data_IF_540687109988
#
_entry.id   IF_540687109988
#
_cell.length_a   1.000
_cell.length_b   1.000
_cell.length_c   1.000
_cell.angle_alpha   90.00
_cell.angle_beta   90.00
_cell.angle_gamma   90.00
#
_symmetry.space_group_name_H-M   'P 1'
#
loop_
_entity.id
_entity.type
_entity.pdbx_description
1 polymer ?
#
# COMPACT_ATOMS: atom_id res chain seq x y z
N UNK A 1 77.21 5.04 -14.98
CA UNK A 1 76.57 5.89 -16.15
C UNK A 1 75.69 4.73 -16.04
N UNK A 2 73.90 5.75 -15.98
CA UNK A 2 73.13 4.26 -15.98
C UNK A 2 73.04 4.20 -17.09
N UNK A 3 71.83 2.68 -16.81
CA UNK A 3 70.61 2.64 -17.73
C UNK A 3 69.71 1.25 -17.40
N UNK A 4 68.84 1.08 -17.55
CA UNK A 4 67.68 0.29 -17.06
C UNK A 4 67.57 -0.71 -18.46
N UNK A 5 66.71 -1.44 -18.48
CA UNK A 5 66.01 -2.04 -19.32
C UNK A 5 65.11 -3.58 -18.45
N UNK A 6 64.26 -3.39 -17.96
CA UNK A 6 62.94 -4.52 -17.47
C UNK A 6 62.04 -4.75 -19.12
N UNK A 7 62.00 -6.11 -19.11
CA UNK A 7 61.25 -6.94 -19.86
C UNK A 7 60.35 -7.67 -18.95
N UNK A 8 59.02 -7.15 -18.60
CA UNK A 8 58.27 -8.44 -17.89
C UNK A 8 57.44 -9.23 -19.42
N UNK A 9 57.00 -10.01 -18.90
CA UNK A 9 55.75 -10.76 -18.85
C UNK A 9 55.80 -12.93 -18.86
N UNK A 10 54.83 -13.14 -18.49
CA UNK A 10 52.96 -13.12 -18.44
C UNK A 10 53.03 -14.10 -17.43
N UNK A 11 51.86 -14.00 -16.40
CA UNK A 11 51.25 -15.16 -15.86
C UNK A 11 49.89 -15.51 -16.09
N UNK A 12 49.88 -15.78 -16.77
CA UNK A 12 48.30 -16.13 -16.50
C UNK A 12 47.65 -17.11 -15.74
N UNK A 13 46.93 -16.13 -14.90
CA UNK A 13 45.95 -16.71 -13.74
C UNK A 13 44.50 -16.91 -14.51
N UNK A 14 43.83 -18.47 -14.33
CA UNK A 14 42.25 -18.16 -14.89
C UNK A 14 41.82 -18.24 -13.28
N UNK A 15 41.12 -16.80 -13.15
CA UNK A 15 40.16 -16.92 -12.04
C UNK A 15 38.55 -17.52 -12.67
N UNK A 16 38.77 -18.48 -11.94
CA UNK A 16 37.12 -19.51 -12.10
C UNK A 16 36.14 -18.49 -11.12
N UNK A 17 35.72 -17.26 -11.46
CA UNK A 17 34.66 -16.58 -10.35
C UNK A 17 33.85 -17.63 -10.19
N UNK A 18 33.38 -18.09 -9.16
CA UNK A 18 32.09 -18.42 -8.24
C UNK A 18 30.97 -17.19 -7.86
N UNK A 19 30.17 -17.20 -8.81
CA UNK A 19 29.14 -16.56 -8.55
C UNK A 19 28.59 -16.25 -7.33
N UNK A 20 28.48 -15.41 -6.63
CA UNK A 20 28.47 -15.46 -4.94
C UNK A 20 26.52 -15.08 -5.34
N UNK A 21 25.79 -16.18 -4.23
CA UNK A 21 24.27 -15.19 -4.38
C UNK A 21 23.64 -14.23 -4.09
N UNK A 22 23.31 -13.29 -5.39
CA UNK A 22 23.23 -11.68 -5.58
C UNK A 22 22.56 -11.39 -4.56
N UNK A 23 23.13 -11.00 -2.77
CA UNK A 23 22.75 -10.61 -1.82
C UNK A 23 22.34 -9.51 -1.79
N UNK A 24 22.69 -8.13 -3.17
CA UNK A 24 22.18 -7.10 -2.99
C UNK A 24 21.00 -6.89 -3.55
N UNK A 25 20.54 -7.29 -4.09
CA UNK A 25 18.91 -7.77 -4.75
C UNK A 25 18.07 -7.68 -3.60
N UNK A 26 18.32 -9.13 -2.55
CA UNK A 26 17.27 -9.31 -1.58
C UNK A 26 17.72 -8.07 -0.53
N UNK A 27 18.56 -7.28 -0.57
CA UNK A 27 18.80 -6.05 0.66
C UNK A 27 18.07 -4.94 -0.01
N UNK A 28 17.64 -4.94 -1.27
CA UNK A 28 16.80 -4.28 -2.08
C UNK A 28 15.63 -4.30 -1.81
N UNK A 29 15.52 -5.70 -2.23
CA UNK A 29 13.47 -5.92 -1.72
C UNK A 29 12.96 -5.60 -0.50
N UNK A 30 13.71 -6.09 0.81
CA UNK A 30 13.81 -6.06 1.98
C UNK A 30 13.46 -4.36 2.31
N UNK A 31 14.61 -3.34 1.93
CA UNK A 31 14.60 -2.28 1.81
C UNK A 31 13.04 -1.24 1.50
N UNK A 32 12.84 -1.99 0.04
CA UNK A 32 11.70 -1.17 -0.41
C UNK A 32 10.38 -2.17 0.34
N UNK A 33 10.35 -3.48 0.76
CA UNK A 33 9.10 -3.57 1.78
C UNK A 33 9.10 -2.89 2.83
N UNK A 34 10.29 -2.29 3.52
CA UNK A 34 10.11 -1.45 4.42
C UNK A 34 9.77 -0.20 4.09
N UNK A 35 9.58 0.73 3.28
CA UNK A 35 9.02 1.69 2.70
C UNK A 35 7.48 1.33 1.84
N UNK A 36 6.99 0.60 2.14
CA UNK A 36 5.33 0.42 1.61
C UNK A 36 4.60 1.02 2.92
N UNK A 37 3.52 2.14 2.96
CA UNK A 37 3.37 2.68 4.02
C UNK A 37 1.75 1.62 4.28
N UNK A 38 1.48 1.26 5.60
CA UNK A 38 0.38 0.11 5.78
C UNK A 38 -0.25 1.10 6.64
N UNK A 39 -1.20 0.57 6.34
CA UNK A 39 -2.68 0.69 7.41
C UNK A 39 -1.95 0.61 8.93
N UNK A 40 -1.99 2.02 9.76
CA UNK A 40 -1.91 1.97 11.15
C UNK A 40 -2.91 1.84 12.04
N UNK A 41 -4.13 2.81 11.42
CA UNK A 41 -5.28 2.89 12.03
C UNK A 41 -6.44 2.95 11.04
N UNK A 42 -7.73 2.95 11.69
CA UNK A 42 -8.98 3.30 10.93
C UNK A 42 -10.02 3.86 12.08
N UNK A 43 -10.29 4.85 11.86
CA UNK A 43 -11.92 5.53 13.17
C UNK A 43 -12.72 6.05 12.29
N UNK A 44 -14.15 5.40 13.09
CA UNK A 44 -14.80 6.66 12.64
C UNK A 44 -15.05 7.80 13.14
N UNK A 45 -15.55 8.77 12.47
CA UNK A 45 -15.17 10.42 12.91
C UNK A 45 -16.69 11.13 12.79
N UNK A 46 -17.74 10.43 12.09
CA UNK A 46 -19.10 11.10 12.00
C UNK A 46 -19.63 10.04 11.27
N UNK A 47 -21.07 9.89 11.38
CA UNK A 47 -21.78 9.28 10.59
C UNK A 47 -21.74 8.43 9.30
N UNK A 48 -21.14 9.51 8.37
CA UNK A 48 -20.56 9.35 7.27
C UNK A 48 -18.80 9.25 6.93
N UNK A 49 -18.25 9.60 7.97
CA UNK A 49 -16.82 9.83 8.11
C UNK A 49 -16.28 8.74 8.32
N UNK A 50 -14.86 7.88 7.43
CA UNK A 50 -13.75 7.05 8.19
C UNK A 50 -12.58 8.18 8.01
N UNK A 51 -11.49 8.27 9.37
CA UNK A 51 -10.54 8.56 9.25
C UNK A 51 -9.37 7.26 8.64
N UNK A 52 -8.63 6.86 7.91
CA UNK A 52 -7.82 6.16 7.24
C UNK A 52 -6.44 6.52 7.83
N UNK A 53 -5.45 6.27 8.56
CA UNK A 53 -3.72 6.57 9.28
C UNK A 53 -3.20 5.54 8.54
N UNK A 54 -1.87 6.05 8.06
CA UNK A 54 -1.02 4.67 7.21
C UNK A 54 0.40 5.26 8.48
N UNK A 55 0.87 4.47 8.73
CA UNK A 55 2.54 4.14 9.42
C UNK A 55 3.47 5.08 8.99
N UNK A 56 3.46 5.27 7.41
CA UNK A 56 4.39 6.33 6.76
C UNK A 56 3.65 7.16 6.14
N UNK A 57 4.13 8.06 5.16
CA UNK A 57 3.56 9.27 4.28
C UNK A 57 3.32 8.41 3.21
N UNK A 58 2.36 8.86 2.69
CA UNK A 58 1.38 8.35 1.48
C UNK A 58 1.87 9.44 0.27
N UNK A 59 1.71 8.87 -1.06
CA UNK A 59 1.36 9.85 -2.43
C UNK A 59 0.42 9.97 -2.56
N UNK A 60 -0.04 11.26 -2.29
CA UNK A 60 -1.24 11.69 -2.23
C UNK A 60 -2.37 11.36 -3.51
N UNK A 61 -1.95 11.42 -4.29
CA UNK A 61 -2.81 10.72 -5.38
C UNK A 61 -3.10 9.65 -5.49
N UNK A 62 -2.62 8.78 -4.96
CA UNK A 62 -2.68 7.39 -4.14
C UNK A 62 -3.68 7.05 -3.49
N UNK A 63 -3.20 7.97 -2.10
CA UNK A 63 -4.08 8.07 -0.72
C UNK A 63 -5.71 8.92 -1.09
N UNK A 64 -5.69 9.58 -2.08
CA UNK A 64 -7.07 9.89 -2.64
C UNK A 64 -8.09 9.04 -3.66
N UNK A 65 -7.11 7.79 -4.09
CA UNK A 65 -8.28 7.16 -5.64
C UNK A 65 -8.69 6.26 -4.52
N UNK A 66 -10.17 6.13 -4.56
CA UNK A 66 -11.28 5.59 -4.45
C UNK A 66 -10.69 4.19 -4.77
N UNK A 67 -10.43 3.73 -6.31
CA UNK A 67 -10.20 2.47 -6.44
C UNK A 67 -9.25 1.96 -5.88
N UNK A 68 -8.52 2.34 -4.64
CA UNK A 68 -7.56 1.50 -3.97
C UNK A 68 -7.93 0.86 -2.75
N UNK A 69 -9.21 1.42 -2.56
CA UNK A 69 -10.48 1.30 -0.95
C UNK A 69 -11.24 -0.01 -1.16
N UNK A 70 -11.94 -0.42 -0.51
CA UNK A 70 -13.11 -1.04 -0.56
C UNK A 70 -13.50 -1.76 0.49
N UNK A 71 -15.04 -1.89 0.82
CA UNK A 71 -15.56 -2.36 2.17
C UNK A 71 -16.47 -3.80 1.41
N UNK A 72 -15.63 -4.64 2.56
CA UNK A 72 -16.56 -6.00 2.83
C UNK A 72 -17.38 -6.06 4.20
N UNK A 73 -18.47 -5.64 3.95
CA UNK A 73 -19.62 -6.65 5.06
C UNK A 73 -19.10 -7.95 5.69
N UNK A 74 -18.68 -7.82 6.71
CA UNK A 74 -18.88 -9.18 7.47
C UNK A 74 -19.86 -9.89 7.59
N UNK A 75 -21.07 -9.75 7.38
CA UNK A 75 -21.76 -10.32 7.49
C UNK A 75 -23.08 -10.69 6.33
N UNK A 76 -22.82 -10.06 5.73
CA UNK A 76 -23.96 -10.03 4.67
C UNK A 76 -22.99 -10.88 3.40
N UNK A 77 -23.83 -11.77 2.41
CA UNK A 77 -23.16 -12.57 1.27
C UNK A 77 -23.47 -11.26 0.32
N UNK A 78 -24.67 -10.60 -0.08
CA UNK A 78 -24.99 -9.23 -0.95
C UNK A 78 -24.55 -8.17 -0.15
N UNK A 79 -23.81 -7.07 -1.22
CA UNK A 79 -23.34 -5.80 -0.19
C UNK A 79 -24.15 -5.11 -0.22
N UNK A 80 -24.41 -4.12 1.06
CA UNK A 80 -25.90 -3.21 1.10
C UNK A 80 -24.58 -2.31 2.03
N UNK A 81 -25.67 -0.92 2.24
CA UNK A 81 -25.07 0.47 2.44
C UNK A 81 -23.56 0.76 1.75
N UNK A 82 -23.19 1.09 2.79
CA UNK A 82 -21.16 1.64 2.07
C UNK A 82 -20.55 0.31 1.93
N UNK A 83 -20.99 -0.83 2.03
CA UNK A 83 -20.21 -2.30 1.15
C UNK A 83 -20.06 -2.26 -0.37
N UNK A 84 -18.63 -2.71 -1.14
CA UNK A 84 -18.89 -2.90 -2.34
C UNK A 84 -18.55 -4.22 -2.00
N UNK A 85 -18.48 -5.07 -1.73
CA UNK A 85 -17.89 -6.84 -1.38
C UNK A 85 -18.78 -7.22 -0.37
N UNK A 86 -19.83 -8.70 -0.82
CA UNK A 86 -20.36 -9.57 0.57
C UNK A 86 -19.00 -10.07 1.22
N UNK A 87 -19.48 -10.47 2.31
CA UNK A 87 -18.58 -11.22 3.11
C UNK A 87 -17.66 -12.39 2.15
N UNK A 88 -18.24 -12.88 1.22
CA UNK A 88 -17.48 -13.99 0.55
C UNK A 88 -17.13 -13.59 -0.70
N UNK A 89 -16.75 -12.29 -1.11
CA UNK A 89 -16.72 -11.82 -2.01
C UNK A 89 -14.78 -11.30 -1.94
N UNK A 90 -14.06 -11.89 -3.20
CA UNK A 90 -12.89 -11.62 -3.30
C UNK A 90 -12.34 -9.88 -3.98
N UNK A 91 -11.46 -9.32 -3.85
CA UNK A 91 -11.05 -8.38 -4.05
C UNK A 91 -10.58 -8.14 -5.46
N UNK A 92 -11.20 -7.39 -6.38
CA UNK A 92 -10.81 -6.92 -7.70
C UNK A 92 -11.17 -5.72 -8.01
N UNK A 93 -10.44 -5.16 -9.28
CA UNK A 93 -10.61 -3.65 -9.87
C UNK A 93 -12.18 -2.89 -9.89
N UNK A 94 -13.15 -4.17 -10.15
CA UNK A 94 -14.45 -4.21 -10.54
C UNK A 94 -15.61 -3.94 -9.01
N UNK A 95 -15.05 -4.31 -7.88
CA UNK A 95 -15.57 -3.87 -6.49
C UNK A 95 -14.96 -3.37 -5.92
N UNK A 96 -13.93 -2.39 -6.36
CA UNK A 96 -13.47 -1.22 -5.55
C UNK A 96 -14.66 0.22 -5.01
N UNK A 97 -14.43 0.75 -4.18
CA UNK A 97 -14.97 2.28 -4.05
C UNK A 97 -14.48 3.08 -5.63
N UNK A 98 -15.98 3.82 -5.33
CA UNK A 98 -15.95 4.54 -6.61
C UNK A 98 -16.11 5.77 -6.18
N UNK A 99 -15.92 7.08 -6.91
CA UNK A 99 -16.10 8.47 -6.67
C UNK A 99 -17.42 8.75 -6.52
N UNK A 100 -18.96 8.12 -7.09
CA UNK A 100 -19.48 8.27 -6.80
C UNK A 100 -20.59 7.37 -5.55
N UNK A 101 -19.41 7.22 -4.56
CA UNK A 101 -19.60 6.04 -3.62
C UNK A 101 -19.09 7.39 -2.41
N UNK A 102 -17.47 7.35 -2.47
CA UNK A 102 -16.42 8.05 -1.22
C UNK A 102 -16.30 9.39 -2.25
N UNK A 103 -16.26 10.50 -1.24
CA UNK A 103 -14.93 11.81 -1.65
C UNK A 103 -13.67 11.24 -0.42
N UNK A 104 -12.58 11.31 -0.62
CA UNK A 104 -11.40 11.20 -0.05
C UNK A 104 -10.81 12.30 -0.24
N UNK A 105 -10.50 12.92 1.18
CA UNK A 105 -9.09 14.04 1.61
C UNK A 105 -8.44 13.85 2.28
N UNK A 106 -6.78 14.41 2.07
CA UNK A 106 -5.95 14.42 3.20
C UNK A 106 -6.46 15.16 4.25
N UNK A 107 -5.96 14.55 5.54
CA UNK A 107 -6.66 15.28 6.70
C UNK A 107 -5.24 16.31 7.18
N UNK A 108 -4.30 16.25 6.58
CA UNK A 108 -3.02 17.31 6.68
C UNK A 108 -2.27 17.41 5.70
N UNK A 109 -0.85 17.80 5.79
CA UNK A 109 -0.36 18.43 5.10
C UNK A 109 0.98 17.13 4.66
N UNK A 110 0.88 16.36 5.86
CA UNK A 110 2.12 15.24 6.02
C UNK A 110 1.71 13.79 4.96
N UNK A 111 0.12 13.91 4.48
CA UNK A 111 -0.64 13.02 3.64
C UNK A 111 0.01 11.45 4.25
N UNK A 112 -0.28 11.12 5.98
CA UNK A 112 -0.49 10.58 6.67
C UNK A 112 -1.95 10.01 6.80
N UNK A 113 -2.15 11.01 7.00
CA UNK A 113 -4.16 10.81 7.20
C UNK A 113 -5.14 11.35 6.23
N UNK A 114 -5.90 10.22 5.76
CA UNK A 114 -7.34 10.81 4.86
C UNK A 114 -8.44 10.48 5.18
N UNK A 115 -9.56 11.64 5.17
CA UNK A 115 -10.66 11.66 5.90
C UNK A 115 -11.54 10.77 4.26
N UNK A 116 -12.23 9.44 4.57
CA UNK A 116 -13.52 9.18 3.20
C UNK A 116 -14.38 9.98 3.65
N UNK A 117 -15.33 10.28 3.10
CA UNK A 117 -16.54 11.07 3.40
C UNK A 117 -17.46 10.20 2.68
N UNK A 118 -18.50 9.31 2.82
CA UNK A 118 -19.39 8.65 2.21
C UNK A 118 -20.86 9.26 1.92
N UNK A 119 -21.31 9.08 0.93
CA UNK A 119 -22.44 9.85 0.37
C UNK A 119 -23.46 9.55 1.05
N UNK A 120 -23.54 8.45 1.73
CA UNK A 120 -24.40 7.63 2.78
C UNK A 120 -23.95 7.45 4.29
N UNK A 121 -24.99 7.29 5.09
CA UNK A 121 -24.34 7.32 6.47
C UNK A 121 -23.93 5.90 6.71
N UNK A 122 -22.71 5.41 7.69
CA UNK A 122 -22.31 3.72 8.26
C UNK A 122 -23.57 3.33 8.76
N UNK A 123 -24.01 2.31 8.83
CA UNK A 123 -25.60 1.44 9.54
C UNK A 123 -25.06 1.45 10.22
N UNK A 124 -25.43 1.91 11.66
CA UNK A 124 -24.92 1.80 13.17
C UNK A 124 -25.04 0.30 13.75
N UNK A 125 -24.21 -0.27 14.17
CA UNK A 125 -23.98 -1.69 14.31
C UNK A 125 -23.53 -2.75 14.08
N UNK A 126 -23.60 -1.76 11.94
CA UNK A 126 -23.27 -3.62 10.95
C UNK A 126 -22.03 -3.18 11.13
N UNK A 127 -21.28 -4.04 11.13
CA UNK A 127 -19.61 -4.88 10.72
C UNK A 127 -19.34 -4.76 9.57
N UNK A 128 -17.98 -4.29 9.31
CA UNK A 128 -17.62 -3.99 7.91
C UNK A 128 -16.30 -4.41 8.01
N UNK A 129 -15.15 -4.54 6.95
CA UNK A 129 -13.55 -4.58 6.64
C UNK A 129 -13.09 -3.79 5.81
N UNK A 130 -12.53 -3.08 5.93
CA UNK A 130 -11.77 -1.66 5.59
C UNK A 130 -11.05 -2.66 5.01
N UNK A 131 -10.37 -2.56 3.38
CA UNK A 131 -9.39 -3.16 2.57
C UNK A 131 -8.95 -2.16 1.87
N UNK A 132 -7.19 -2.15 1.61
CA UNK A 132 -6.74 -1.02 1.08
C UNK A 132 -5.31 -1.80 0.58
N UNK A 133 -5.21 -1.20 -0.79
CA UNK A 133 -4.02 -1.72 -1.74
C UNK A 133 -3.43 -0.69 -2.47
N UNK A 134 -2.62 -0.57 -3.03
CA UNK A 134 -1.82 -0.30 -4.12
C UNK A 134 -1.53 1.47 -3.89
N UNK A 135 -1.22 1.49 -2.66
CA UNK A 135 -0.50 2.90 -1.95
C UNK A 135 1.05 2.45 -1.58
N UNK A 136 1.42 3.98 -1.99
CA UNK A 136 2.83 3.86 -1.87
C UNK A 136 3.39 5.30 -1.23
N UNK A 137 4.30 5.51 -1.13
CA UNK A 137 5.06 6.73 -0.96
C UNK A 137 4.96 7.81 -2.02
N UNK A 138 5.44 8.99 -1.98
CA UNK A 138 5.46 9.84 -2.66
C UNK A 138 6.38 9.51 -4.23
N UNK A 139 6.55 9.34 -5.11
CA UNK A 139 7.51 9.56 -6.07
C UNK A 139 8.18 7.64 -6.39
N UNK A 140 7.60 6.88 -5.45
CA UNK A 140 8.03 5.18 -6.22
C UNK A 140 7.24 4.46 -6.53
N UNK A 141 7.53 3.56 -7.16
CA UNK A 141 7.47 2.58 -8.42
C UNK A 141 5.55 1.97 -7.94
N UNK A 142 4.91 1.60 -8.88
CA UNK A 142 3.55 1.45 -9.09
C UNK A 142 3.75 -0.18 -7.66
N UNK A 143 2.63 -0.31 -6.85
CA UNK A 143 2.92 -1.22 -5.87
C UNK A 143 1.47 -1.84 -6.32
N UNK A 144 1.65 -3.59 -6.28
CA UNK A 144 0.43 -4.50 -6.34
C UNK A 144 -0.33 -5.38 -5.24
N UNK A 145 0.40 -4.95 -4.10
CA UNK A 145 -0.19 -5.75 -2.60
C UNK A 145 -1.02 -4.78 -2.41
N UNK A 146 -1.29 -5.70 -1.01
CA UNK A 146 -2.17 -4.82 0.30
C UNK A 146 -1.33 -4.15 0.96
N UNK A 147 -2.11 -3.01 1.51
CA UNK A 147 -1.43 -1.70 2.63
C UNK A 147 -2.23 -2.39 3.75
N UNK A 148 -2.91 -3.63 3.91
CA UNK A 148 -3.74 -3.68 5.08
C UNK A 148 -5.40 -3.97 5.15
N UNK A 149 -5.81 -4.08 6.50
CA UNK A 149 -6.89 -4.48 6.66
C UNK A 149 -7.23 -3.67 8.14
N UNK A 150 -8.98 -3.42 8.45
CA UNK A 150 -9.24 -3.36 9.62
C UNK A 150 -10.30 -3.31 9.35
N UNK A 151 -11.25 -4.11 10.48
CA UNK A 151 -12.89 -4.52 11.19
C UNK A 151 -13.33 -2.84 11.67
N UNK A 152 -14.45 -2.78 11.37
CA UNK A 152 -15.18 -1.56 12.45
C UNK A 152 -16.64 -1.85 12.20
N UNK A 153 -17.31 -1.57 13.25
CA UNK A 153 -18.35 -1.45 13.74
C UNK A 153 -19.04 -0.05 13.25
N UNK A 154 -19.99 0.20 12.45
CA UNK A 154 -21.13 1.45 12.53
C UNK A 154 -21.39 1.53 13.61
N UNK A 155 -20.85 3.54 14.32
CA UNK A 155 -21.25 3.95 15.45
C UNK A 155 -22.51 4.88 15.45
#
# INVERSE_FOLDING_TARGET
MRNIFIKLLLCSLLALSFAAPDQASAQQSKKRQAQIPMLSQLSQISPNQLQVTYDQPVDQTKGTTPGNYWIQSTTEVTPTGIATLGKNDSVNNGNALTADKVMIQPVANNAQSFMLTFKQDIPKGMSYKMIICYVTQPGEPPYTGANGSAVFVGQ
#
